data_IF_424231268365
#
_entry.id   IF_424231268365
#
_cell.length_a   1.000
_cell.length_b   1.000
_cell.length_c   1.000
_cell.angle_alpha   90.00
_cell.angle_beta   90.00
_cell.angle_gamma   90.00
#
_symmetry.space_group_name_H-M   'P 1'
#
loop_
_entity.id
_entity.type
_entity.pdbx_description
1 polymer ?
#
# COMPACT_ATOMS: atom_id res chain seq x y z
N UNK A 1 26.97 -1.37 -1.89
CA UNK A 1 26.11 -2.58 -2.84
C UNK A 1 25.55 -3.92 -2.59
N UNK A 2 25.79 -4.70 -1.02
CA UNK A 2 24.87 -5.72 -0.84
C UNK A 2 23.91 -5.31 0.37
N UNK A 3 23.68 -4.42 0.45
CA UNK A 3 22.77 -4.23 1.55
C UNK A 3 21.71 -3.81 0.70
N UNK A 4 22.18 -2.83 -0.58
CA UNK A 4 20.77 -2.41 -1.38
C UNK A 4 20.16 -3.42 -1.93
N UNK A 5 20.94 -4.29 -2.70
CA UNK A 5 20.73 -5.76 -3.09
C UNK A 5 19.72 -6.74 -2.09
N UNK A 6 19.92 -6.70 -1.04
CA UNK A 6 19.48 -7.32 0.32
C UNK A 6 18.16 -6.76 0.39
N UNK A 7 17.61 -5.22 0.63
CA UNK A 7 16.76 -4.73 0.52
C UNK A 7 15.68 -4.59 -0.20
N UNK A 8 16.17 -4.79 -1.91
CA UNK A 8 15.49 -4.82 -2.68
C UNK A 8 15.12 -6.66 -3.19
N UNK A 9 15.62 -7.37 -2.60
CA UNK A 9 15.37 -8.69 -2.64
C UNK A 9 13.86 -8.83 -1.71
N UNK A 10 14.26 -7.77 -0.25
CA UNK A 10 13.45 -8.59 0.87
C UNK A 10 11.83 -7.68 0.14
N UNK A 11 12.26 -6.49 -0.68
CA UNK A 11 10.78 -5.87 -0.88
C UNK A 11 10.17 -6.28 -1.83
N UNK A 12 10.63 -7.09 -2.81
CA UNK A 12 9.96 -7.96 -3.77
C UNK A 12 9.50 -9.29 -2.85
N UNK A 13 10.42 -9.62 -2.24
CA UNK A 13 9.44 -11.30 -2.04
C UNK A 13 8.54 -11.00 -1.13
N UNK A 14 8.42 -9.96 -0.15
CA UNK A 14 6.98 -9.34 0.13
C UNK A 14 5.85 -8.55 -0.26
N UNK A 15 6.78 -8.14 -1.23
CA UNK A 15 5.28 -7.54 -2.24
C UNK A 15 4.82 -8.87 -3.20
N UNK A 16 5.31 -10.07 -3.16
CA UNK A 16 4.59 -11.17 -4.10
C UNK A 16 4.05 -11.96 -3.01
N UNK A 17 4.30 -12.03 -1.46
CA UNK A 17 3.79 -11.97 -0.42
C UNK A 17 2.39 -11.76 -0.51
N UNK A 18 2.41 -10.81 -0.36
CA UNK A 18 0.94 -9.63 -0.43
C UNK A 18 -0.02 -9.78 -1.58
N UNK A 19 0.74 -9.24 -2.69
CA UNK A 19 0.10 -10.15 -3.65
C UNK A 19 -0.73 -11.63 -3.44
N UNK A 20 -0.09 -12.26 -2.89
CA UNK A 20 -0.59 -13.96 -3.23
C UNK A 20 -1.81 -14.14 -2.17
N UNK A 21 -1.42 -13.15 -0.81
CA UNK A 21 -2.52 -13.09 0.06
C UNK A 21 -3.83 -12.58 -0.08
N UNK A 22 -3.69 -11.24 -1.19
CA UNK A 22 -4.98 -10.68 -1.63
C UNK A 22 -5.71 -11.35 -2.71
N UNK A 23 -4.40 -12.49 -3.40
CA UNK A 23 -5.64 -12.82 -4.25
C UNK A 23 -5.79 -14.75 -4.05
N UNK A 24 -5.40 -14.77 -3.41
CA UNK A 24 -5.89 -15.97 -2.22
C UNK A 24 -7.56 -15.63 -1.62
N UNK A 25 -7.16 -14.46 -1.08
CA UNK A 25 -8.88 -13.98 -0.34
C UNK A 25 -9.60 -13.64 -1.59
N UNK A 26 -9.29 -13.49 -3.06
CA UNK A 26 -10.05 -13.46 -4.08
C UNK A 26 -10.44 -11.46 -3.85
N UNK A 27 -9.15 -10.82 -3.43
CA UNK A 27 -9.24 -9.25 -3.45
C UNK A 27 -8.54 -8.88 -4.53
N UNK A 28 -7.28 -9.21 -5.18
CA UNK A 28 -6.81 -9.18 -6.56
C UNK A 28 -6.98 -10.58 -7.41
N UNK A 29 -6.34 -10.25 -8.57
CA UNK A 29 -6.30 -11.18 -9.75
C UNK A 29 -4.85 -11.29 -10.21
N UNK A 30 -4.20 -11.97 -9.21
CA UNK A 30 -2.57 -12.29 -9.43
C UNK A 30 -1.62 -10.79 -10.01
N UNK A 31 -2.25 -9.92 -10.06
CA UNK A 31 -1.28 -8.93 -10.11
C UNK A 31 -1.28 -7.65 -9.62
N UNK A 32 -0.68 -6.51 -9.34
CA UNK A 32 -0.50 -5.20 -8.87
C UNK A 32 -0.84 -4.37 -9.43
N UNK A 33 -2.04 -3.52 -9.85
CA UNK A 33 -2.40 -2.28 -10.46
C UNK A 33 -1.33 -1.27 -10.02
N UNK A 34 -0.81 -0.43 -10.89
CA UNK A 34 -0.35 1.01 -10.06
C UNK A 34 -0.19 1.63 -11.76
N UNK A 35 0.46 3.11 -10.69
CA UNK A 35 0.92 4.02 -11.60
C UNK A 35 1.84 4.73 -10.98
N UNK A 36 2.53 5.43 -11.66
CA UNK A 36 3.80 6.38 -11.25
C UNK A 36 3.03 7.54 -10.28
N UNK A 37 2.54 8.30 -10.73
CA UNK A 37 1.80 9.02 -10.15
C UNK A 37 1.14 8.48 -8.52
N UNK A 38 0.73 7.89 -8.05
CA UNK A 38 0.81 7.01 -7.34
C UNK A 38 1.96 6.48 -5.76
N UNK A 39 3.15 6.49 -6.95
CA UNK A 39 4.48 5.77 -6.34
C UNK A 39 5.02 7.14 -6.15
N UNK A 40 5.03 7.67 -6.79
CA UNK A 40 5.85 9.19 -6.79
C UNK A 40 5.39 10.06 -5.16
N UNK A 41 3.91 9.94 -5.28
CA UNK A 41 2.97 10.55 -4.02
C UNK A 41 3.62 9.76 -3.01
N UNK A 42 3.99 8.26 -2.96
CA UNK A 42 4.53 7.56 -1.59
C UNK A 42 5.82 8.02 -1.38
N UNK A 43 6.47 8.55 -2.17
CA UNK A 43 7.97 9.38 -2.10
C UNK A 43 7.72 10.07 -1.68
N UNK A 44 6.91 11.39 -1.82
CA UNK A 44 6.72 12.98 -1.43
C UNK A 44 6.46 12.36 0.10
N UNK A 45 5.17 11.18 0.71
CA UNK A 45 5.05 11.57 1.49
C UNK A 45 5.53 10.39 2.74
N UNK A 46 6.87 9.57 2.37
CA UNK A 46 6.91 8.39 3.27
C UNK A 46 8.04 8.94 4.34
N UNK A 47 8.83 9.84 4.20
CA UNK A 47 9.42 10.55 5.71
C UNK A 47 8.52 11.05 6.46
N UNK A 48 7.18 11.86 6.13
CA UNK A 48 6.57 11.82 6.88
C UNK A 48 5.62 10.73 7.53
N UNK A 49 5.49 10.30 6.87
CA UNK A 49 4.85 8.68 7.14
C UNK A 49 5.76 7.61 8.85
N UNK A 50 6.78 7.88 7.80
CA UNK A 50 7.38 6.77 8.53
C UNK A 50 8.08 7.68 9.96
N UNK A 51 7.98 9.09 10.14
CA UNK A 51 8.10 9.66 11.62
C UNK A 51 7.10 9.12 12.26
N UNK A 52 6.38 9.18 11.92
CA UNK A 52 4.73 9.03 12.78
C UNK A 52 4.45 7.43 13.17
N UNK A 53 4.72 6.68 12.23
CA UNK A 53 4.89 4.92 12.44
C UNK A 53 5.68 4.51 13.34
N UNK A 54 6.88 5.11 13.37
CA UNK A 54 7.93 4.46 13.84
C UNK A 54 7.63 4.16 15.59
N UNK A 55 7.64 5.15 16.06
CA UNK A 55 7.40 5.10 17.57
C UNK A 55 6.39 3.96 18.03
N UNK A 56 5.33 3.90 17.18
CA UNK A 56 3.75 2.73 17.46
C UNK A 56 4.39 0.97 16.89
N UNK A 57 5.51 1.18 16.25
CA UNK A 57 6.11 -0.22 15.68
C UNK A 57 6.11 -1.16 16.86
N UNK A 58 6.89 -0.89 18.16
CA UNK A 58 6.99 -1.32 19.53
C UNK A 58 5.81 -1.86 20.00
N UNK A 59 4.40 -1.31 20.35
CA UNK A 59 3.40 -1.07 20.57
C UNK A 59 2.01 -1.83 19.88
N UNK A 60 2.42 -1.09 18.74
CA UNK A 60 1.30 -1.88 17.58
C UNK A 60 1.72 -1.83 16.22
N UNK A 61 2.27 -3.01 15.81
CA UNK A 61 3.30 -2.90 14.68
C UNK A 61 2.42 -3.13 13.38
N UNK A 62 1.80 -4.23 13.63
CA UNK A 62 0.04 -4.30 12.92
C UNK A 62 -0.35 -2.94 12.71
N UNK A 63 -0.58 -2.14 13.22
CA UNK A 63 -1.63 -0.94 13.27
C UNK A 63 -0.77 0.21 12.07
N UNK A 64 0.59 0.30 12.66
CA UNK A 64 1.96 0.89 11.75
C UNK A 64 1.92 0.66 10.24
N UNK A 65 1.87 -0.84 10.21
CA UNK A 65 2.14 -1.57 8.62
C UNK A 65 0.93 -1.08 8.27
N UNK A 66 -0.02 -1.56 8.68
CA UNK A 66 -1.69 -1.60 7.98
C UNK A 66 -2.42 -0.24 7.41
N UNK A 67 -1.60 0.73 8.25
CA UNK A 67 -2.26 2.65 7.82
C UNK A 67 -1.16 2.86 6.51
N UNK A 68 -0.06 2.53 6.63
CA UNK A 68 0.41 2.20 5.12
C UNK A 68 -0.66 1.51 3.92
N UNK A 69 -1.38 0.70 3.74
CA UNK A 69 -2.00 0.40 3.04
C UNK A 69 -3.61 1.21 2.78
N UNK A 70 -3.99 1.56 4.19
CA UNK A 70 -4.88 2.82 4.05
C UNK A 70 -4.92 3.93 3.06
N UNK A 71 -3.67 4.61 3.33
CA UNK A 71 -2.96 5.87 2.81
C UNK A 71 -2.78 5.47 1.48
N UNK A 72 -2.38 4.12 0.98
CA UNK A 72 -2.36 3.84 -0.74
C UNK A 72 -3.96 3.76 -1.13
N UNK A 73 -4.91 3.20 -0.57
CA UNK A 73 -6.28 3.26 -0.94
C UNK A 73 -7.03 4.46 -1.16
N UNK A 74 -6.09 5.36 0.12
CA UNK A 74 -6.86 7.08 -0.09
C UNK A 74 -6.16 7.82 -1.46
N UNK A 75 -5.27 7.48 -2.13
CA UNK A 75 -4.17 7.88 -3.11
C UNK A 75 -4.51 7.53 -4.18
N UNK A 76 -5.01 6.15 -4.18
CA UNK A 76 -5.78 5.36 -5.72
C UNK A 76 -7.45 6.20 -5.50
N UNK A 77 -7.50 6.33 -4.53
CA UNK A 77 -9.33 7.36 -4.46
C UNK A 77 -9.53 8.40 -5.26
N UNK A 78 -8.03 9.00 -4.64
CA UNK A 78 -7.75 10.77 -5.43
C UNK A 78 -7.79 10.46 -6.67
N UNK A 79 -6.62 9.46 -6.87
CA UNK A 79 -6.55 9.80 -8.20
C UNK A 79 -7.57 9.24 -9.63
N UNK A 80 -8.21 8.70 -8.87
CA UNK A 80 -9.39 8.18 -9.84
C UNK A 80 -10.35 9.51 -9.88
N UNK A 81 -10.65 10.00 -8.74
CA UNK A 81 -11.34 11.02 -8.80
C UNK A 81 -10.79 12.01 -9.50
N UNK A 82 -9.70 12.83 -9.22
CA UNK A 82 -9.42 13.76 -9.77
C UNK A 82 -8.24 14.06 -9.62
N UNK A 83 -7.08 13.51 -10.34
CA UNK A 83 -6.00 13.62 -10.24
C UNK A 83 -5.19 15.14 -10.04
N UNK A 84 -5.71 15.59 -11.03
CA UNK A 84 -5.18 17.71 -11.49
C UNK A 84 -5.55 18.45 -10.42
N UNK A 85 -6.51 17.83 -9.32
CA UNK A 85 -6.80 18.72 -8.41
C UNK A 85 -5.79 18.07 -7.09
N UNK A 86 -5.96 16.48 -6.84
CA UNK A 86 -5.90 15.85 -5.86
C UNK A 86 -4.27 15.68 -5.41
N UNK A 87 -3.52 15.77 -7.02
CA UNK A 87 -1.78 15.25 -6.62
C UNK A 87 -1.15 16.49 -5.87
N UNK A 88 -1.76 17.73 -5.67
CA UNK A 88 -0.89 18.39 -3.90
C UNK A 88 -1.39 18.08 -3.10
N UNK A 89 -2.50 17.47 -2.60
CA UNK A 89 -2.65 17.11 -1.07
C UNK A 89 -1.80 16.35 -0.53
N UNK A 90 -1.61 17.57 0.98
CA UNK A 90 -0.32 16.85 1.97
C UNK A 90 -0.77 16.04 2.46
N UNK A 91 0.12 15.44 2.99
CA UNK A 91 0.19 13.92 3.70
C UNK A 91 -0.75 14.08 5.28
N UNK A 92 -0.82 15.56 5.85
CA UNK A 92 -1.83 15.86 7.05
C UNK A 92 -3.41 15.69 6.66
N UNK A 93 -3.41 15.77 4.96
CA UNK A 93 -4.99 15.26 4.94
C UNK A 93 -5.31 14.35 5.17
N UNK A 94 -4.80 13.31 5.30
CA UNK A 94 -5.10 11.69 5.83
C UNK A 94 -5.24 11.41 6.90
N UNK A 95 -5.43 12.67 8.01
CA UNK A 95 -5.19 12.38 9.63
C UNK A 95 -6.80 13.07 10.11
N UNK A 96 -7.47 12.39 10.75
CA UNK A 96 -8.98 12.92 11.39
C UNK A 96 -8.04 13.48 12.55
N UNK A 97 -9.14 14.00 13.49
CA UNK A 97 -8.75 14.55 14.73
C UNK A 97 -7.86 13.90 16.23
N UNK A 98 -7.67 12.69 15.87
CA UNK A 98 -6.64 12.28 16.58
C UNK A 98 -5.23 11.83 15.93
N UNK A 99 -5.21 12.52 14.82
CA UNK A 99 -4.18 12.51 14.08
C UNK A 99 -3.62 10.86 13.49
N UNK A 100 -2.86 10.30 13.61
CA UNK A 100 -2.09 9.07 13.44
C UNK A 100 -2.69 8.15 14.09
N UNK A 101 -3.66 8.61 14.84
CA UNK A 101 -4.66 7.22 16.00
C UNK A 101 -5.12 6.87 15.36
N UNK A 102 -6.21 7.44 14.80
CA UNK A 102 -7.63 7.38 13.67
C UNK A 102 -7.77 7.45 12.29
N UNK A 103 -6.05 7.49 11.77
CA UNK A 103 -6.17 7.86 10.23
C UNK A 103 -7.02 6.63 9.41
N UNK A 104 -7.08 5.41 9.49
CA UNK A 104 -7.71 4.23 9.26
C UNK A 104 -9.10 4.83 8.99
N UNK A 105 -10.14 4.72 9.70
CA UNK A 105 -10.91 5.42 10.10
C UNK A 105 -11.36 6.59 9.06
N UNK A 106 -10.47 7.61 9.49
CA UNK A 106 -10.72 8.61 8.86
C UNK A 106 -10.80 8.59 7.35
N UNK A 107 -9.81 7.91 6.70
CA UNK A 107 -9.69 7.15 5.24
C UNK A 107 -11.02 6.88 4.92
N UNK A 108 -11.55 5.36 5.40
CA UNK A 108 -12.30 4.79 5.26
C UNK A 108 -13.24 5.77 5.38
N UNK A 109 -14.02 6.31 6.01
CA UNK A 109 -15.34 7.08 6.56
C UNK A 109 -15.55 8.56 5.43
N UNK A 110 -14.12 9.23 5.32
CA UNK A 110 -14.30 11.08 4.38
C UNK A 110 -13.82 10.92 3.06
N UNK A 111 -12.50 9.63 2.70
CA UNK A 111 -12.13 9.47 1.63
C UNK A 111 -12.53 7.89 0.72
N UNK A 112 -12.92 6.97 1.11
CA UNK A 112 -13.70 6.14 0.42
C UNK A 112 -15.19 6.12 0.67
N UNK A 113 -15.26 7.25 1.60
CA UNK A 113 -17.55 7.21 1.82
C UNK A 113 -17.99 6.03 2.12
N UNK A 114 -16.81 5.38 2.37
CA UNK A 114 -17.69 3.94 2.98
C UNK A 114 -18.22 4.37 4.94
N UNK A 115 -19.40 3.43 5.39
CA UNK A 115 -19.46 3.78 7.05
C UNK A 115 -18.80 2.16 7.64
N UNK A 116 -18.21 2.69 8.88
CA UNK A 116 -17.06 1.83 9.29
C UNK A 116 -17.71 0.07 9.57
N UNK A 117 -19.05 0.16 9.72
CA UNK A 117 -20.15 -1.12 10.36
C UNK A 117 -20.17 -1.58 8.97
N UNK A 118 -20.07 -0.75 7.44
CA UNK A 118 -20.41 -1.86 6.16
C UNK A 118 -19.66 -2.94 6.07
N UNK A 119 -20.33 -3.84 4.92
CA UNK A 119 -19.36 -5.31 4.97
C UNK A 119 -18.37 -4.57 3.56
N UNK A 120 -18.33 -3.50 2.96
CA UNK A 120 -16.68 -3.41 2.52
C UNK A 120 -15.79 -2.78 3.30
N UNK A 121 -16.13 -1.72 4.79
CA UNK A 121 -15.60 -1.50 5.45
C UNK A 121 -14.41 -2.44 6.26
N UNK A 122 -15.49 -3.65 6.35
CA UNK A 122 -14.74 -5.31 7.32
C UNK A 122 -14.03 -5.78 6.50
N UNK A 123 -14.29 -5.70 5.00
CA UNK A 123 -13.39 -6.67 4.16
C UNK A 123 -12.14 -5.63 4.00
N UNK A 124 -12.20 -4.70 4.04
CA UNK A 124 -10.76 -3.80 4.05
C UNK A 124 -9.92 -3.81 5.38
N UNK A 125 -10.79 -3.74 5.97
CA UNK A 125 -10.10 -3.87 7.75
C UNK A 125 -10.00 -4.95 7.99
N UNK A 126 -10.10 -6.58 7.26
CA UNK A 126 -9.61 -7.63 7.35
C UNK A 126 -8.57 -8.14 6.60
N UNK A 127 -8.13 -7.53 4.95
CA UNK A 127 -7.20 -7.71 4.48
C UNK A 127 -6.01 -7.02 4.66
N UNK A 128 -6.53 -5.91 5.05
CA UNK A 128 -5.07 -5.15 5.79
C UNK A 128 -4.91 -5.29 7.01
N UNK A 129 -5.22 -5.41 7.66
CA UNK A 129 -5.14 -6.56 8.93
C UNK A 129 -4.09 -7.91 8.33
N UNK A 130 -4.64 -8.71 7.75
CA UNK A 130 -4.20 -9.73 7.32
C UNK A 130 -2.83 -9.93 6.59
N UNK A 131 -2.74 -8.79 5.71
CA UNK A 131 -1.54 -8.47 5.39
C UNK A 131 -0.61 -7.97 6.13
N UNK A 132 -0.79 -6.92 6.75
CA UNK A 132 -0.05 -6.46 8.11
C UNK A 132 0.66 -7.34 8.78
N UNK A 133 -0.11 -8.28 9.60
CA UNK A 133 -0.03 -9.71 9.96
C UNK A 133 0.93 -10.85 9.22
N UNK A 134 1.01 -10.87 7.84
CA UNK A 134 1.82 -11.57 7.34
C UNK A 134 3.62 -10.55 7.23
N UNK A 135 3.21 -9.17 7.53
CA UNK A 135 4.64 -8.36 6.97
C UNK A 135 5.43 -8.12 8.28
N UNK A 136 4.44 -8.34 9.46
CA UNK A 136 5.23 -8.44 10.79
C UNK A 136 5.84 -9.70 10.89
N UNK A 137 5.23 -11.00 10.31
CA UNK A 137 6.43 -12.39 9.91
C UNK A 137 7.08 -12.58 9.25
N UNK A 138 6.83 -11.37 8.29
CA UNK A 138 8.36 -11.34 6.90
C UNK A 138 9.36 -10.49 8.00
N UNK A 139 9.40 -9.60 8.85
CA UNK A 139 9.97 -9.07 9.33
C UNK A 139 10.93 -9.60 10.08
N UNK A 140 10.04 -10.37 11.34
CA UNK A 140 10.60 -11.52 12.71
C UNK A 140 11.43 -12.43 11.92
N UNK A 141 10.94 -13.05 10.62
CA UNK A 141 11.86 -14.05 9.94
C UNK A 141 13.71 -13.58 9.55
N UNK A 142 13.71 -12.43 9.27
CA UNK A 142 14.85 -11.48 8.86
C UNK A 142 15.70 -11.51 10.10
N UNK A 143 15.03 -12.05 11.31
CA UNK A 143 16.41 -11.62 12.52
C UNK A 143 17.08 -10.27 12.66
N UNK A 144 16.38 -8.88 12.40
CA UNK A 144 16.96 -8.11 12.59
C UNK A 144 17.56 -7.41 13.82
N UNK A 145 18.48 -6.85 14.76
CA UNK A 145 18.19 -6.49 16.04
C UNK A 145 17.39 -5.27 15.76
N UNK A 146 16.63 -4.69 16.79
CA UNK A 146 15.48 -3.38 16.68
C UNK A 146 16.47 -2.31 16.67
N UNK A 147 15.80 -1.16 16.29
CA UNK A 147 17.11 -0.01 16.60
C UNK A 147 17.90 0.33 15.78
N UNK A 148 17.99 -0.31 14.94
CA UNK A 148 19.26 -0.42 14.07
C UNK A 148 18.85 0.31 12.52
N UNK A 149 19.97 0.64 11.90
CA UNK A 149 20.13 1.30 10.62
C UNK A 149 18.97 0.05 9.77
N UNK A 150 19.29 -0.82 9.88
CA UNK A 150 18.92 -2.15 9.01
C UNK A 150 17.54 -2.51 9.37
N UNK A 151 17.37 -2.37 10.67
CA UNK A 151 15.77 -2.53 10.72
C UNK A 151 14.72 -1.03 10.61
N UNK A 152 15.64 -0.14 10.21
CA UNK A 152 14.58 1.27 9.72
C UNK A 152 14.43 0.52 8.41
N UNK A 153 15.71 0.65 7.42
CA UNK A 153 15.30 0.56 6.23
C UNK A 153 14.41 -0.86 5.87
N UNK A 154 13.91 -1.85 6.57
CA UNK A 154 13.25 -2.95 6.44
C UNK A 154 11.67 -2.56 6.89
N UNK A 155 11.66 -1.51 7.53
CA UNK A 155 10.63 -1.39 7.84
C UNK A 155 9.99 -0.36 6.92
N UNK A 156 11.05 1.00 6.43
CA UNK A 156 10.51 1.42 5.14
C UNK A 156 10.14 1.07 4.21
N UNK A 157 11.03 -0.33 3.49
CA UNK A 157 10.55 -0.91 2.21
C UNK A 157 9.35 -1.50 3.37
N UNK A 158 8.79 -2.16 3.86
CA UNK A 158 7.54 -3.03 4.75
C UNK A 158 6.27 -2.09 3.76
N UNK A 159 6.71 -0.86 4.80
CA UNK A 159 5.24 0.08 4.53
C UNK A 159 4.94 0.86 3.14
N UNK A 160 5.92 0.68 2.32
CA UNK A 160 6.21 1.01 0.63
C UNK A 160 5.40 -0.08 0.05
N UNK A 161 5.59 -1.57 0.35
CA UNK A 161 4.96 -2.61 -0.16
C UNK A 161 3.56 -2.75 0.40
N UNK A 162 3.21 -2.16 1.49
CA UNK A 162 1.89 -2.15 2.18
C UNK A 162 1.37 -0.69 1.47
N UNK A 163 1.52 0.37 1.20
CA UNK A 163 0.77 1.76 0.54
C UNK A 163 1.07 0.94 -0.87
N UNK A 164 1.75 0.21 -1.85
CA UNK A 164 1.52 -0.31 -2.94
C UNK A 164 0.15 -1.25 -2.87
N UNK A 165 0.13 -2.16 -1.86
CA UNK A 165 -1.10 -2.57 -1.77
C UNK A 165 -2.14 -2.75 -1.77
N UNK A 166 -2.37 -1.57 -0.65
CA UNK A 166 -3.48 -0.69 -0.49
C UNK A 166 -4.34 -0.14 -1.92
N UNK A 167 -3.29 1.03 -2.41
CA UNK A 167 -3.53 1.56 -3.72
C UNK A 167 -3.77 0.18 -5.21
N UNK A 168 -3.25 -1.02 -4.98
CA UNK A 168 -3.72 -1.77 -6.56
C UNK A 168 -5.23 -2.27 -5.37
N UNK A 169 -5.30 -2.58 -4.07
CA UNK A 169 -6.82 -3.32 -3.58
C UNK A 169 -7.90 -1.91 -4.32
N UNK A 170 -7.95 -1.17 -3.75
CA UNK A 170 -8.61 0.51 -4.35
C UNK A 170 -8.93 0.64 -5.95
N UNK A 171 -7.73 0.48 -6.53
CA UNK A 171 -7.64 0.43 -8.08
C UNK A 171 -8.77 -0.53 -8.59
N UNK A 172 -8.40 -2.12 -7.70
CA UNK A 172 -9.57 -3.28 -8.26
C UNK A 172 -11.05 -3.01 -7.92
N UNK A 173 -11.21 -2.18 -6.99
CA UNK A 173 -12.18 -1.85 -6.13
C UNK A 173 -12.85 -0.86 -6.88
N UNK A 174 -12.30 -0.31 -7.73
CA UNK A 174 -12.69 1.04 -8.83
C UNK A 174 -13.19 0.21 -10.17
N UNK A 175 -12.94 -1.06 -10.46
CA UNK A 175 -12.90 -1.62 -11.31
C UNK A 175 -11.77 -1.75 -12.59
N UNK A 176 -10.64 -1.04 -12.22
CA UNK A 176 -9.23 -1.12 -13.03
C UNK A 176 -8.71 -2.56 -13.16
N UNK A 177 -8.65 -2.76 -13.98
CA UNK A 177 -7.67 -4.05 -14.80
C UNK A 177 -6.78 -4.16 -15.74
N UNK A 178 -5.70 -4.71 -15.59
CA UNK A 178 -4.74 -5.14 -16.40
C UNK A 178 -4.66 -5.42 -17.65
N UNK A 179 -4.93 -4.40 -18.86
CA UNK A 179 -5.00 -4.70 -19.85
C UNK A 179 -3.14 -5.18 -20.63
N UNK A 180 -3.34 -6.60 -21.16
CA UNK A 180 -1.94 -7.07 -22.03
C UNK A 180 -2.34 -6.38 -23.33
N UNK A 181 -1.59 -5.72 -23.49
CA UNK A 181 -1.82 -5.13 -24.89
C UNK A 181 -0.68 -6.34 -26.05
N UNK A 182 -1.45 -7.22 -26.49
CA UNK A 182 -0.68 -8.31 -27.44
C UNK A 182 -0.16 -7.57 -28.57
N UNK A 183 1.03 -7.18 -28.59
CA UNK A 183 1.85 -6.13 -29.48
C UNK A 183 2.13 -7.39 -30.87
N UNK A 184 1.53 -8.47 -31.17
CA UNK A 184 2.00 -9.46 -31.68
C UNK A 184 0.64 -9.22 -33.43
N UNK A 185 -0.17 -8.59 -32.59
CA UNK A 185 -1.47 -8.14 -33.63
C UNK A 185 -1.37 -7.12 -34.33
N UNK A 186 -0.78 -6.09 -33.79
CA UNK A 186 -0.63 -5.01 -34.65
C UNK A 186 0.39 -4.55 -35.41
N UNK A 187 1.19 -5.78 -36.03
CA UNK A 187 1.81 -5.84 -36.91
C UNK A 187 1.67 -6.49 -38.27
N UNK A 188 0.50 -6.82 -38.10
CA UNK A 188 -0.24 -7.97 -39.17
C UNK A 188 -1.24 -6.73 -40.45
N UNK A 189 -1.78 -5.81 -39.72
CA UNK A 189 -2.59 -4.62 -40.19
C UNK A 189 -1.96 -3.78 -41.20
N UNK A 190 -0.36 -3.74 -41.30
CA UNK A 190 0.24 -2.41 -41.99
C UNK A 190 1.12 -3.07 -43.24
N UNK A 191 0.78 -4.16 -43.49
CA UNK A 191 0.97 -5.16 -45.17
C UNK A 191 -0.10 -5.38 -45.26
N UNK A 192 -1.40 -4.87 -45.47
CA UNK A 192 -2.54 -4.92 -46.36
C UNK A 192 -3.05 -3.59 -47.24
#
# INVERSE_FOLDING_TARGET
MEDTRYFDTYESNLQQEMLRVCTSLGMLDGELLNSEDIDQKWKEWAPEYIAEALPEVNSYPEFAIACAGYAGMAVAQWWDQDWGRNHSASYVSLHGPRGFDDMDEYIVQNILGLTLDSVEAKQIMNILLCCAQKAVDFIRHEQIEAQTVKAFHIFARTVKVMFRTGAALQLKRLGYKFHKVDLSRSGSKLLS
#
